data_IF_992671258036
#
_entry.id   IF_992671258036
#
_cell.length_a   1.000
_cell.length_b   1.000
_cell.length_c   1.000
_cell.angle_alpha   90.00
_cell.angle_beta   90.00
_cell.angle_gamma   90.00
#
_symmetry.space_group_name_H-M   'P 1'
#
loop_
_entity.id
_entity.type
_entity.pdbx_description
1 polymer ?
#
# COMPACT_ATOMS: atom_id res chain seq x y z
N UNK A 1 -4.86 13.31 -20.68
CA UNK A 1 -3.66 12.78 -20.26
C UNK A 1 -3.67 11.36 -20.78
N UNK A 2 -3.07 10.59 -21.49
CA UNK A 2 -2.50 8.94 -21.76
C UNK A 2 -1.30 9.04 -20.40
N UNK A 3 -1.95 8.14 -19.55
CA UNK A 3 -0.73 7.79 -18.63
C UNK A 3 -0.63 6.41 -19.06
N UNK A 4 0.92 6.16 -19.68
CA UNK A 4 0.99 4.73 -19.80
C UNK A 4 1.76 3.85 -18.79
N UNK A 5 1.67 4.05 -17.64
CA UNK A 5 2.67 3.75 -16.84
C UNK A 5 2.12 4.62 -15.31
N UNK A 6 1.61 3.03 -14.81
CA UNK A 6 0.57 3.11 -13.51
C UNK A 6 1.35 4.03 -12.26
N UNK A 7 2.48 3.80 -12.23
CA UNK A 7 3.60 4.62 -11.31
C UNK A 7 3.32 5.60 -11.24
N UNK A 8 3.44 6.49 -12.50
CA UNK A 8 3.18 8.02 -13.06
C UNK A 8 1.61 8.62 -12.44
N UNK A 9 0.63 7.33 -12.54
CA UNK A 9 -0.38 7.85 -12.53
C UNK A 9 -0.61 8.12 -10.91
N UNK A 10 0.22 7.08 -10.55
CA UNK A 10 -0.07 7.57 -8.66
C UNK A 10 0.72 8.68 -8.24
N UNK A 11 1.95 8.76 -8.78
CA UNK A 11 2.89 9.86 -8.50
C UNK A 11 2.37 11.18 -8.71
N UNK A 12 1.43 11.51 -9.82
CA UNK A 12 1.37 12.88 -10.32
C UNK A 12 -0.34 13.14 -9.17
N UNK A 13 -1.05 12.14 -9.45
CA UNK A 13 -2.41 12.24 -8.06
C UNK A 13 -1.90 12.57 -6.40
N UNK A 14 -0.85 11.67 -6.12
CA UNK A 14 -0.65 11.73 -4.76
C UNK A 14 0.26 13.09 -4.29
N UNK A 15 0.82 13.92 -5.32
CA UNK A 15 1.17 15.07 -5.10
C UNK A 15 2.60 15.04 -3.95
N UNK A 16 3.03 13.67 -4.53
CA UNK A 16 4.46 13.76 -3.47
C UNK A 16 5.61 14.49 -3.75
N UNK A 17 6.39 14.52 -2.15
CA UNK A 17 7.18 16.02 -2.17
C UNK A 17 8.17 15.54 -3.55
N UNK A 18 8.81 16.91 -4.03
CA UNK A 18 10.04 16.71 -5.16
C UNK A 18 10.93 15.54 -4.89
N UNK A 19 11.64 14.62 -6.09
CA UNK A 19 12.32 13.69 -5.35
C UNK A 19 11.83 12.18 -4.77
N UNK A 20 10.75 12.05 -4.32
CA UNK A 20 9.75 10.84 -4.11
C UNK A 20 10.14 9.74 -5.05
N UNK A 21 9.75 9.71 -6.18
CA UNK A 21 10.02 8.52 -7.16
C UNK A 21 11.23 8.67 -7.50
N UNK A 22 11.93 9.39 -7.68
CA UNK A 22 13.64 8.61 -6.88
C UNK A 22 14.00 7.82 -6.46
N UNK A 23 13.40 8.44 -5.11
CA UNK A 23 14.02 7.46 -3.66
C UNK A 23 12.83 6.13 -4.03
N UNK A 24 11.60 6.21 -4.49
CA UNK A 24 10.76 4.95 -4.56
C UNK A 24 11.38 4.36 -5.83
N UNK A 25 11.92 4.36 -6.73
CA UNK A 25 12.86 3.73 -7.70
C UNK A 25 14.03 3.09 -7.15
N UNK A 26 14.58 4.01 -6.62
CA UNK A 26 15.59 3.13 -5.67
C UNK A 26 15.34 2.39 -4.68
N UNK A 27 14.57 2.19 -3.68
CA UNK A 27 13.42 1.18 -3.47
C UNK A 27 13.12 0.23 -3.78
N UNK A 28 12.89 -0.01 -5.18
CA UNK A 28 12.87 -1.27 -6.20
C UNK A 28 11.35 -1.04 -6.33
N UNK A 29 10.47 -0.03 -6.24
CA UNK A 29 9.21 -0.16 -5.92
C UNK A 29 8.42 -0.44 -7.37
N UNK A 30 8.92 0.24 -8.23
CA UNK A 30 8.64 -0.56 -9.84
C UNK A 30 8.91 -1.45 -10.20
N UNK A 31 9.80 -2.42 -9.49
CA UNK A 31 10.31 -3.33 -10.10
C UNK A 31 9.43 -4.77 -8.93
N UNK A 32 9.32 -4.23 -7.34
CA UNK A 32 8.76 -5.14 -6.72
C UNK A 32 7.31 -6.34 -6.62
N UNK A 33 7.17 -7.12 -6.61
CA UNK A 33 6.05 -7.60 -6.80
C UNK A 33 4.89 -7.69 -5.80
N UNK A 34 3.78 -7.93 -6.39
CA UNK A 34 2.58 -7.58 -4.81
C UNK A 34 2.56 -8.19 -3.95
N UNK A 35 2.91 -9.92 -4.48
CA UNK A 35 3.07 -11.26 -3.39
C UNK A 35 4.19 -11.77 -4.52
N UNK A 36 4.59 -13.19 -3.46
CA UNK A 36 5.02 -14.44 -3.52
C UNK A 36 4.79 -15.15 -4.64
N UNK A 37 3.57 -15.39 -4.75
CA UNK A 37 2.87 -16.37 -5.59
C UNK A 37 1.55 -16.09 -5.86
N UNK A 38 1.03 -15.42 -5.44
CA UNK A 38 -0.05 -14.91 -5.24
C UNK A 38 -0.62 -14.00 -6.46
N UNK A 39 -1.27 -13.05 -6.37
CA UNK A 39 -1.55 -11.94 -7.17
C UNK A 39 -0.69 -10.77 -7.69
N UNK A 40 -0.65 -10.47 -8.61
CA UNK A 40 0.61 -10.19 -9.52
C UNK A 40 2.03 -11.01 -8.90
N UNK A 41 2.27 -11.64 -8.62
CA UNK A 41 3.80 -12.24 -8.38
C UNK A 41 4.51 -12.10 -9.65
N UNK A 42 5.12 -10.65 -9.68
CA UNK A 42 5.35 -10.52 -11.06
C UNK A 42 6.18 -9.11 -11.03
N UNK A 43 6.79 -8.78 -12.15
CA UNK A 43 8.21 -8.10 -11.63
C UNK A 43 6.98 -6.48 -12.10
N UNK A 44 7.20 -5.44 -11.00
CA UNK A 44 6.03 -4.30 -11.23
C UNK A 44 4.55 -4.79 -10.88
N UNK A 45 4.51 -5.90 -10.05
CA UNK A 45 3.20 -6.34 -9.69
C UNK A 45 2.78 -5.10 -8.45
N UNK A 46 3.34 -4.79 -7.74
CA UNK A 46 3.34 -4.08 -6.30
C UNK A 46 2.64 -2.08 -7.02
N UNK A 47 3.38 -1.83 -7.93
CA UNK A 47 2.72 -0.55 -8.67
C UNK A 47 0.85 -0.83 -9.08
N UNK A 48 0.96 -1.82 -9.99
CA UNK A 48 0.56 -2.32 -10.48
C UNK A 48 -0.88 -2.67 -9.10
N UNK A 49 -0.75 -3.04 -8.84
CA UNK A 49 -1.23 -3.16 -7.42
C UNK A 49 -2.10 -2.27 -6.69
N UNK A 50 -1.07 -1.27 -6.17
CA UNK A 50 -1.34 -0.29 -5.92
C UNK A 50 -2.51 1.01 -6.24
N UNK A 51 -2.32 0.47 -7.70
CA UNK A 51 -2.98 1.44 -8.44
C UNK A 51 -4.26 0.89 -8.38
N UNK A 52 -4.23 -0.41 -8.39
CA UNK A 52 -5.82 -1.15 -8.64
C UNK A 52 -6.39 -0.13 -7.12
N UNK A 53 -5.67 -0.76 -5.96
CA UNK A 53 -6.19 -0.39 -4.86
C UNK A 53 -6.56 1.21 -4.30
N UNK A 54 -5.67 1.94 -4.77
CA UNK A 54 -5.95 3.18 -4.79
C UNK A 54 -7.22 3.71 -5.96
N UNK A 55 -7.43 3.33 -6.81
CA UNK A 55 -9.33 3.16 -7.60
C UNK A 55 -10.13 3.13 -6.93
N UNK A 56 -9.85 1.89 -5.92
CA UNK A 56 -11.27 1.16 -5.44
C UNK A 56 -11.41 2.03 -4.24
N UNK A 57 -10.03 2.80 -3.93
CA UNK A 57 -10.43 3.85 -2.36
C UNK A 57 -10.68 5.26 -2.64
N UNK A 58 -10.36 5.55 -4.32
CA UNK A 58 -10.83 6.68 -4.44
C UNK A 58 -12.83 6.55 -4.48
N UNK A 59 -13.09 5.64 -4.94
CA UNK A 59 -14.44 5.09 -5.35
C UNK A 59 -15.50 5.11 -3.94
N UNK A 60 -14.69 4.16 -3.23
CA UNK A 60 -15.07 4.10 -1.62
C UNK A 60 -15.09 5.63 -0.66
N UNK A 61 -13.72 6.14 -1.20
CA UNK A 61 -14.08 7.27 -0.33
C UNK A 61 -15.02 7.83 -1.02
N UNK A 62 -15.11 8.39 -2.06
CA UNK A 62 -16.48 9.13 -2.51
C UNK A 62 -17.66 8.69 -2.28
N UNK A 63 -18.20 7.26 -2.33
CA UNK A 63 -19.79 6.71 -1.82
C UNK A 63 -19.75 7.13 -0.46
N UNK A 64 -18.53 6.98 0.41
CA UNK A 64 -19.15 6.84 1.88
C UNK A 64 -18.86 8.00 2.06
N UNK A 65 -18.74 8.90 1.66
CA UNK A 65 -18.04 10.67 2.03
C UNK A 65 -17.24 10.78 3.25
N UNK A 66 -15.80 9.79 2.73
CA UNK A 66 -15.36 10.06 4.20
C UNK A 66 -14.07 11.30 3.55
N UNK A 67 -14.18 11.76 5.00
CA UNK A 67 -13.40 12.85 5.66
C UNK A 67 -12.06 12.68 5.78
N UNK A 68 -11.43 12.61 4.59
CA UNK A 68 -9.47 12.90 4.69
C UNK A 68 -8.81 13.85 4.86
N UNK A 69 -7.58 13.89 5.76
CA UNK A 69 -6.87 15.42 5.90
C UNK A 69 -6.84 16.04 4.85
N UNK A 70 -6.79 15.49 3.67
CA UNK A 70 -6.44 16.11 2.34
C UNK A 70 -7.26 14.99 1.24
N UNK A 71 -7.24 16.12 0.17
CA UNK A 71 -8.06 15.40 -1.21
C UNK A 71 -7.03 14.42 -2.00
N UNK A 72 -5.93 14.21 -1.56
CA UNK A 72 -4.79 13.90 -2.22
C UNK A 72 -4.59 12.56 -0.94
N UNK A 73 -5.24 12.30 0.19
CA UNK A 73 -5.06 11.04 0.84
C UNK A 73 -5.05 9.59 0.39
N UNK A 74 -6.67 9.63 -0.20
CA UNK A 74 -6.43 8.30 -1.29
C UNK A 74 -5.88 7.51 -1.81
N UNK A 75 -4.96 8.87 -2.94
CA UNK A 75 -3.84 8.12 -3.34
C UNK A 75 -2.53 8.53 -3.12
N UNK A 76 -2.09 8.26 -1.93
CA UNK A 76 -0.86 8.40 -1.11
C UNK A 76 -1.42 7.28 0.19
N UNK A 77 -2.13 6.82 0.43
CA UNK A 77 -2.48 5.71 0.79
C UNK A 77 -2.38 4.62 0.40
N UNK A 78 -3.06 4.48 -0.73
CA UNK A 78 -3.24 3.77 -2.15
C UNK A 78 -1.58 3.19 -2.76
N UNK A 79 -1.03 3.96 -2.99
CA UNK A 79 0.56 4.26 -3.44
C UNK A 79 1.63 3.70 -2.02
N UNK A 80 1.36 3.88 -0.88
CA UNK A 80 2.18 3.56 0.08
C UNK A 80 1.72 2.39 1.19
N UNK A 81 0.41 1.82 0.82
CA UNK A 81 0.07 0.99 1.54
C UNK A 81 0.87 -0.20 2.12
N UNK A 82 1.78 -0.47 0.98
CA UNK A 82 2.40 -2.15 0.77
C UNK A 82 4.21 -1.63 0.63
N UNK A 83 4.24 -0.33 0.89
CA UNK A 83 6.14 -0.39 0.85
C UNK A 83 6.87 -1.11 1.03
N UNK A 84 6.48 -1.99 2.32
CA UNK A 84 7.49 -2.91 2.59
C UNK A 84 7.66 -4.35 1.84
N UNK A 85 6.52 -4.01 1.11
CA UNK A 85 7.06 -5.69 -0.11
C UNK A 85 8.00 -5.35 -0.97
N UNK A 86 8.83 -3.73 -1.06
CA UNK A 86 9.80 -3.63 -1.89
C UNK A 86 11.11 -3.85 -1.27
N UNK A 87 11.01 -4.41 0.50
CA UNK A 87 12.01 -4.53 1.67
C UNK A 87 11.48 -7.01 1.47
N UNK A 88 10.50 -7.14 1.51
CA UNK A 88 10.22 -8.64 1.69
C UNK A 88 10.36 -9.58 0.14
N UNK A 89 10.75 -9.21 -1.20
CA UNK A 89 10.72 -9.98 -1.78
C UNK A 89 11.92 -9.79 -2.85
N UNK A 90 13.18 -11.07 -2.81
CA UNK A 90 13.88 -11.44 -3.59
C UNK A 90 13.63 -12.09 -4.61
N UNK A 91 13.66 -11.50 -6.28
CA UNK A 91 13.62 -12.75 -7.60
C UNK A 91 14.67 -13.42 -7.10
N UNK A 92 14.03 -15.00 -7.35
CA UNK A 92 15.49 -16.03 -6.63
C UNK A 92 16.35 -16.28 -8.48
N UNK A 93 17.13 -17.12 -8.75
CA UNK A 93 18.28 -17.21 -9.29
C UNK A 93 17.34 -17.93 -10.95
N UNK A 94 16.33 -18.43 -10.67
CA UNK A 94 15.09 -19.34 -11.90
C UNK A 94 14.81 -17.80 -12.73
N UNK A 95 14.93 -16.55 -11.67
CA UNK A 95 14.41 -14.97 -12.98
C UNK A 95 12.81 -14.88 -12.83
N UNK A 96 12.07 -16.42 -12.06
CA UNK A 96 10.47 -15.77 -12.11
C UNK A 96 9.79 -16.14 -10.75
N UNK A 97 10.50 -16.88 -10.17
CA UNK A 97 9.68 -16.61 -8.71
C UNK A 97 10.33 -15.55 -7.32
N UNK A 98 9.84 -15.42 -6.43
CA UNK A 98 9.98 -14.50 -5.48
C UNK A 98 10.13 -15.12 -3.84
N UNK A 99 11.36 -15.25 -3.65
CA UNK A 99 11.59 -16.02 -2.07
C UNK A 99 11.45 -14.55 -1.17
N UNK A 100 11.02 -14.77 0.01
CA UNK A 100 10.37 -13.72 0.96
C UNK A 100 11.91 -13.85 2.10
N UNK A 101 11.95 -12.26 2.12
CA UNK A 101 12.96 -11.78 2.96
C UNK A 101 12.76 -11.17 4.23
N UNK A 102 13.27 -11.07 5.19
CA UNK A 102 12.63 -10.12 6.55
C UNK A 102 12.92 -8.84 5.95
N UNK A 103 11.84 -8.27 6.30
CA UNK A 103 12.31 -6.99 6.03
C UNK A 103 12.93 -5.84 7.17
N UNK A 104 14.03 -4.92 7.14
CA UNK A 104 14.26 -3.70 7.98
C UNK A 104 13.53 -3.73 9.21
N UNK A 105 11.72 -3.23 8.92
CA UNK A 105 11.10 -2.48 9.76
C UNK A 105 9.80 -4.02 10.38
N UNK A 106 10.04 -3.94 11.51
CA UNK A 106 8.81 -4.78 12.11
C UNK A 106 7.20 -4.79 11.74
N UNK A 107 6.21 -5.77 11.56
CA UNK A 107 5.16 -5.72 11.08
C UNK A 107 4.85 -4.73 9.89
N UNK A 108 3.57 -5.16 9.27
CA UNK A 108 3.31 -4.98 7.45
C UNK A 108 2.99 -3.63 7.44
N UNK A 109 2.08 -2.87 7.93
CA UNK A 109 1.52 -1.60 7.54
C UNK A 109 2.46 -0.73 8.45
N UNK A 110 3.03 -1.32 9.81
CA UNK A 110 3.95 -0.03 10.22
C UNK A 110 5.15 0.03 9.30
N UNK A 111 6.15 -1.11 8.91
CA UNK A 111 6.89 -0.92 8.00
C UNK A 111 6.94 -0.35 6.87
N UNK A 112 5.78 -0.18 6.29
CA UNK A 112 5.82 0.50 5.23
C UNK A 112 4.93 1.98 5.50
N UNK A 113 4.74 2.68 6.61
CA UNK A 113 4.74 3.76 7.14
C UNK A 113 6.56 4.22 7.54
N UNK A 114 7.02 3.12 8.21
CA UNK A 114 8.45 3.57 8.30
C UNK A 114 9.10 3.78 7.58
N UNK A 115 9.18 3.26 6.12
CA UNK A 115 9.60 3.19 4.82
C UNK A 115 9.03 4.75 4.67
N UNK A 116 7.82 5.31 4.34
CA UNK A 116 7.45 6.21 3.62
C UNK A 116 7.98 7.60 3.83
N UNK A 117 8.03 7.60 5.84
CA UNK A 117 8.28 8.62 6.71
C UNK A 117 9.99 8.69 6.47
N UNK A 118 10.87 7.82 7.48
CA UNK A 118 11.78 7.62 7.78
C UNK A 118 12.81 7.71 6.44
N UNK A 119 12.46 6.67 5.55
CA UNK A 119 13.83 6.31 4.38
C UNK A 119 13.20 7.37 3.57
N UNK A 120 11.95 7.56 2.95
CA UNK A 120 11.62 8.20 1.44
C UNK A 120 11.36 9.93 2.19
N UNK A 121 11.59 9.97 3.54
CA UNK A 121 10.65 11.97 3.90
C UNK A 121 9.76 12.00 3.68
N UNK A 122 8.83 11.28 3.22
CA UNK A 122 7.05 11.55 3.14
C UNK A 122 6.46 11.72 4.10
N UNK A 123 5.71 12.95 4.25
CA UNK A 123 5.16 13.53 5.76
C UNK A 123 3.26 12.49 5.44
N UNK A 124 2.64 11.49 6.27
CA UNK A 124 1.34 11.36 6.45
C UNK A 124 0.90 12.11 7.49
N UNK A 125 0.12 12.36 7.06
CA UNK A 125 -1.06 12.56 8.36
C UNK A 125 -1.87 11.92 9.33
N UNK A 126 -2.46 11.75 10.03
CA UNK A 126 -2.37 10.65 11.23
C UNK A 126 -3.41 9.78 10.58
N UNK A 127 -4.34 10.13 9.67
CA UNK A 127 -5.67 9.32 9.49
C UNK A 127 -5.22 7.93 8.10
N UNK A 128 -4.06 9.20 7.37
CA UNK A 128 -3.29 8.04 6.03
C UNK A 128 -2.65 7.21 6.58
N UNK A 129 -1.82 7.46 7.95
CA UNK A 129 -0.78 6.75 8.99
C UNK A 129 -1.70 5.59 9.19
N UNK A 130 -2.84 5.54 9.98
CA UNK A 130 -3.59 4.94 10.77
C UNK A 130 -4.44 4.09 9.46
N UNK A 131 -4.49 4.49 8.59
CA UNK A 131 -5.37 3.50 7.15
C UNK A 131 -4.03 2.63 6.57
N UNK A 132 -2.94 3.36 6.56
CA UNK A 132 -1.79 1.93 5.69
C UNK A 132 -0.94 0.98 6.81
N UNK A 133 -1.23 2.02 8.61
CA UNK A 133 -1.01 0.83 9.59
C UNK A 133 -2.03 -0.58 9.79
N UNK A 134 -2.67 -0.24 8.93
CA UNK A 134 -4.24 -1.14 9.53
C UNK A 134 -4.78 -1.65 8.42
N UNK A 135 -4.69 -1.12 7.03
CA UNK A 135 -4.96 -2.09 6.19
C UNK A 135 -5.08 -3.61 6.08
N UNK A 136 -4.36 -4.11 6.15
CA UNK A 136 -4.52 -5.50 6.73
C UNK A 136 -5.81 -6.22 7.46
N UNK A 137 -6.38 -5.03 8.19
CA UNK A 137 -7.84 -5.37 8.98
C UNK A 137 -7.58 -6.11 10.07
N UNK A 138 -8.25 -7.09 10.91
CA UNK A 138 -8.39 -7.50 12.25
C UNK A 138 -7.59 -8.95 11.90
N UNK A 139 -7.24 -9.68 10.79
CA UNK A 139 -7.12 -10.77 10.46
C UNK A 139 -5.78 -11.57 11.63
N UNK A 140 -5.31 -12.01 11.75
CA UNK A 140 -4.47 -12.94 13.18
C UNK A 140 -3.91 -12.22 13.65
N UNK A 141 -4.61 -10.59 14.10
CA UNK A 141 -4.27 -10.09 15.07
C UNK A 141 -5.21 -10.87 16.44
N UNK A 142 -4.31 -10.57 17.72
CA UNK A 142 -4.30 -11.11 19.16
C UNK A 142 -4.11 -10.34 20.17
N UNK A 143 -4.74 -10.47 21.37
CA UNK A 143 -3.69 -9.40 22.55
C UNK A 143 -3.76 -8.19 22.03
N UNK A 144 -2.89 -7.69 22.35
CA UNK A 144 -2.03 -6.29 22.63
C UNK A 144 -2.48 -5.60 21.00
N UNK A 145 -1.93 -6.50 19.69
CA UNK A 145 -2.40 -5.62 18.10
C UNK A 145 -4.06 -5.46 18.62
N UNK A 146 -4.75 -6.28 18.95
CA UNK A 146 -5.62 -6.55 18.83
C UNK A 146 -6.94 -5.05 19.25
N UNK A 147 -6.24 -4.65 20.57
CA UNK A 147 -6.69 -3.23 21.29
C UNK A 147 -5.74 -2.27 20.58
N UNK A 148 -4.76 -2.80 20.42
CA UNK A 148 -4.23 -1.22 19.46
C UNK A 148 -5.21 -1.40 17.92
N UNK A 149 -5.73 -2.08 17.41
CA UNK A 149 -6.54 -2.15 16.28
C UNK A 149 -7.78 -1.64 16.50
N UNK A 150 -8.45 -1.90 17.67
CA UNK A 150 -10.04 -1.50 18.11
C UNK A 150 -9.45 0.11 18.51
N UNK A 151 -8.65 0.20 19.10
CA UNK A 151 -8.28 2.18 19.58
C UNK A 151 -8.27 2.61 18.35
N UNK A 152 -7.43 2.07 16.62
CA UNK A 152 -7.51 3.30 16.18
C UNK A 152 -8.94 3.31 15.34
N UNK A 153 -9.69 2.32 15.64
CA UNK A 153 -10.69 1.92 14.72
C UNK A 153 -11.95 3.19 15.66
N UNK A 154 -11.77 3.66 16.54
CA UNK A 154 -12.64 4.40 17.47
C UNK A 154 -12.19 5.86 16.75
N UNK A 155 -11.06 6.32 16.13
CA UNK A 155 -10.82 7.70 15.70
C UNK A 155 -10.54 7.73 14.56
N UNK A 156 -10.13 6.35 13.38
CA UNK A 156 -10.17 6.61 12.23
C UNK A 156 -10.99 5.59 11.26
N UNK A 157 -12.34 4.94 11.63
CA UNK A 157 -13.24 3.95 11.27
C UNK A 157 -13.29 3.69 9.72
N UNK A 158 -13.44 4.97 8.51
CA UNK A 158 -14.05 5.06 7.50
C UNK A 158 -12.76 4.90 6.84
N UNK A 159 -11.47 5.51 6.99
CA UNK A 159 -10.51 5.45 6.37
C UNK A 159 -9.94 3.81 6.86
N UNK A 160 -9.40 3.40 7.58
CA UNK A 160 -9.10 1.70 7.77
C UNK A 160 -10.19 0.77 6.98
N UNK A 161 -11.22 0.96 7.43
CA UNK A 161 -12.44 0.68 6.92
C UNK A 161 -12.47 0.21 5.17
N UNK A 162 -12.01 1.41 5.13
CA UNK A 162 -12.30 1.55 2.81
C UNK A 162 -11.05 0.96 2.29
N UNK A 163 -10.00 1.16 3.17
CA UNK A 163 -8.76 0.86 3.10
C UNK A 163 -8.46 -0.91 2.87
N UNK A 164 -8.68 -1.19 3.88
CA UNK A 164 -8.68 -2.70 4.27
C UNK A 164 -9.60 -3.53 2.77
N UNK A 165 -10.56 -2.93 2.55
CA UNK A 165 -11.74 -2.89 1.71
C UNK A 165 -11.62 -2.90 0.05
N UNK A 166 -10.73 -2.19 -0.33
CA UNK A 166 -10.16 -1.66 -1.11
C UNK A 166 -8.92 -2.69 -1.62
N UNK A 167 -8.26 -3.01 -0.59
CA UNK A 167 -6.95 -3.67 -0.85
C UNK A 167 -7.47 -5.78 -1.24
N UNK A 168 -8.31 -5.51 -0.16
CA UNK A 168 -8.86 -7.08 -0.47
C UNK A 168 -9.53 -7.46 -2.05
N UNK A 169 -10.67 -6.41 -2.25
CA UNK A 169 -11.51 -6.33 -3.23
C UNK A 169 -10.00 -6.43 -4.59
N UNK A 170 -9.08 -5.42 -4.83
CA UNK A 170 -7.93 -5.25 -5.98
C UNK A 170 -7.28 -6.58 -5.92
N UNK A 171 -7.05 -7.24 -4.44
CA UNK A 171 -6.32 -8.52 -4.66
C UNK A 171 -7.19 -9.93 -5.00
N UNK A 172 -8.50 -9.73 -4.85
CA UNK A 172 -9.31 -10.84 -5.10
C UNK A 172 -10.14 -10.35 -6.47
N UNK A 173 -10.82 -9.53 -6.87
CA UNK A 173 -11.96 -9.17 -7.96
C UNK A 173 -11.03 -8.42 -9.29
N UNK A 174 -9.47 -7.93 -9.20
CA UNK A 174 -9.15 -7.03 -10.25
C UNK A 174 -7.85 -7.90 -10.58
N UNK A 175 -7.15 -8.83 -9.59
CA UNK A 175 -5.72 -9.41 -9.87
C UNK A 175 -6.14 -11.02 -9.33
N UNK A 176 -7.11 -11.70 -10.14
CA UNK A 176 -6.96 -13.21 -10.27
C UNK A 176 -5.69 -13.98 -10.38
N UNK A 177 -5.55 -14.65 -9.59
CA UNK A 177 -4.16 -15.60 -9.61
C UNK A 177 -4.70 -16.49 -11.19
N UNK A 178 -3.40 -16.08 -11.64
CA UNK A 178 -4.03 -17.39 -13.00
C UNK A 178 -3.41 -18.77 -12.10
N UNK A 179 -4.07 -19.36 -12.43
CA UNK A 179 -4.15 -21.04 -11.84
C UNK A 179 -3.30 -21.34 -12.95
#
# INVERSE_FOLDING_TARGET
MTFDNPGEILFNFAKLPSGAMDKLKAIGYYDAPASKGHHLAVKGGLVQHSLNVTDRLVELSDVMAIGWSRDESPWIVGMLHDLVKCQCYRLNDDGQTYSYVQPKWPGHGVASVMIATVELGIQLNPDEAAAIIHHMGAFGLTGRDMDEFNAALEVFPAQIIATHTADWAAARLDEPTLI
#
